data_IF_895495490835
#
_entry.id   IF_895495490835
#
_cell.length_a   1.000
_cell.length_b   1.000
_cell.length_c   1.000
_cell.angle_alpha   90.00
_cell.angle_beta   90.00
_cell.angle_gamma   90.00
#
_symmetry.space_group_name_H-M   'P 1'
#
loop_
_entity.id
_entity.type
_entity.pdbx_description
1 polymer ?
#
# COMPACT_ATOMS: atom_id res chain seq x y z
N UNK A 1 -18.63 -6.96 -6.67
CA UNK A 1 -18.23 -5.79 -7.20
C UNK A 1 -19.04 -5.65 -8.61
N UNK A 2 -19.62 -4.62 -8.75
CA UNK A 2 -20.22 -4.54 -9.51
C UNK A 2 -19.99 -4.76 -11.16
N UNK A 3 -18.99 -4.12 -11.30
CA UNK A 3 -18.31 -5.19 -12.55
C UNK A 3 -18.35 -6.19 -13.05
N UNK A 4 -18.18 -7.34 -12.00
CA UNK A 4 -18.67 -8.94 -12.00
C UNK A 4 -20.13 -9.14 -12.19
N UNK A 5 -20.86 -8.69 -11.76
CA UNK A 5 -22.35 -8.65 -11.96
C UNK A 5 -22.83 -8.20 -13.15
N UNK A 6 -21.93 -6.83 -13.77
CA UNK A 6 -22.29 -6.52 -15.12
C UNK A 6 -21.97 -7.23 -16.56
N UNK A 7 -21.03 -7.83 -15.93
CA UNK A 7 -19.89 -9.27 -17.17
C UNK A 7 -20.81 -10.41 -17.22
N UNK A 8 -21.38 -10.73 -16.12
CA UNK A 8 -22.00 -12.05 -16.21
C UNK A 8 -24.14 -11.83 -16.81
N UNK A 9 -23.88 -10.46 -16.60
CA UNK A 9 -25.23 -9.94 -17.61
C UNK A 9 -25.03 -10.13 -19.33
N UNK A 10 -23.49 -10.56 -19.83
CA UNK A 10 -23.56 -10.54 -21.18
C UNK A 10 -22.73 -11.64 -21.36
N UNK A 11 -23.42 -12.20 -22.95
CA UNK A 11 -22.76 -13.33 -23.03
C UNK A 11 -21.50 -14.35 -23.25
N UNK A 12 -20.82 -13.20 -22.98
CA UNK A 12 -19.35 -13.51 -23.56
C UNK A 12 -18.67 -13.36 -21.66
N UNK A 13 -19.34 -13.28 -20.81
CA UNK A 13 -19.20 -13.26 -19.11
C UNK A 13 -18.08 -14.00 -18.83
N UNK A 14 -17.88 -15.42 -18.78
CA UNK A 14 -17.06 -15.91 -17.95
C UNK A 14 -15.41 -15.93 -18.76
N UNK A 15 -15.21 -16.04 -19.94
CA UNK A 15 -13.69 -16.09 -20.34
C UNK A 15 -13.04 -14.25 -19.69
N UNK A 16 -14.06 -13.86 -19.70
CA UNK A 16 -13.72 -12.04 -19.41
C UNK A 16 -13.71 -11.77 -18.36
N UNK A 17 -14.58 -12.30 -17.48
CA UNK A 17 -14.80 -12.33 -15.97
C UNK A 17 -13.18 -12.82 -15.50
N UNK A 18 -12.96 -14.09 -16.02
CA UNK A 18 -11.67 -14.96 -15.06
C UNK A 18 -10.48 -13.90 -16.09
N UNK A 19 -10.40 -13.26 -16.63
CA UNK A 19 -9.25 -12.48 -17.01
C UNK A 19 -8.97 -11.46 -16.31
N UNK A 20 -10.42 -10.92 -15.97
CA UNK A 20 -10.39 -9.51 -15.51
C UNK A 20 -9.91 -9.68 -13.39
N UNK A 21 -10.64 -10.72 -13.45
CA UNK A 21 -10.30 -11.21 -11.91
C UNK A 21 -8.64 -11.42 -11.57
N UNK A 22 -8.46 -12.31 -12.84
CA UNK A 22 -7.07 -12.86 -13.11
C UNK A 22 -5.83 -11.18 -12.51
N UNK A 23 -6.64 -10.25 -13.75
CA UNK A 23 -5.77 -9.46 -13.61
C UNK A 23 -5.62 -8.18 -12.97
N UNK A 24 -7.07 -7.97 -11.79
CA UNK A 24 -7.40 -7.68 -10.78
C UNK A 24 -6.39 -7.90 -9.21
N UNK A 25 -6.72 -9.15 -9.51
CA UNK A 25 -5.40 -9.46 -8.33
C UNK A 25 -3.86 -9.39 -9.17
N UNK A 26 -3.88 -9.44 -10.16
CA UNK A 26 -2.54 -9.32 -10.41
C UNK A 26 -1.75 -7.92 -9.91
N UNK A 27 -2.65 -7.00 -10.32
CA UNK A 27 -2.53 -5.43 -9.68
C UNK A 27 -2.36 -5.19 -8.63
N UNK A 28 -3.48 -5.55 -7.95
CA UNK A 28 -3.84 -4.96 -6.44
C UNK A 28 -2.32 -5.78 -5.60
N UNK A 29 -1.84 -7.28 -5.98
CA UNK A 29 -0.64 -7.55 -5.44
C UNK A 29 0.48 -6.99 -6.35
N UNK A 30 0.90 -6.61 -7.06
CA UNK A 30 1.74 -5.54 -7.23
C UNK A 30 1.83 -4.33 -6.68
N UNK A 31 0.78 -3.55 -6.72
CA UNK A 31 0.63 -2.20 -6.17
C UNK A 31 0.63 -2.40 -4.62
N UNK A 32 0.28 -3.66 -3.96
CA UNK A 32 0.24 -3.53 -2.30
C UNK A 32 2.07 -3.82 -2.20
N UNK A 33 2.91 -4.57 -2.62
CA UNK A 33 4.14 -4.86 -3.13
C UNK A 33 5.07 -3.88 -2.89
N UNK A 34 4.37 -2.50 -4.25
CA UNK A 34 5.07 -1.24 -4.50
C UNK A 34 5.19 -0.67 -3.30
N UNK A 35 3.92 -0.48 -2.53
CA UNK A 35 3.92 0.55 -1.46
C UNK A 35 4.56 0.01 -0.76
N UNK A 36 4.14 -1.52 0.21
CA UNK A 36 5.28 -1.92 1.10
C UNK A 36 6.93 -1.28 0.84
N UNK A 37 7.19 -1.57 -0.27
CA UNK A 37 8.38 -1.28 -0.57
C UNK A 37 8.85 0.06 -0.58
N UNK A 38 8.09 1.15 -0.60
CA UNK A 38 8.05 2.09 -0.94
C UNK A 38 7.95 2.63 0.38
N UNK A 39 7.44 2.71 1.42
CA UNK A 39 7.10 3.15 2.72
C UNK A 39 8.79 2.58 3.62
N UNK A 40 9.25 1.39 3.15
CA UNK A 40 10.41 0.44 3.85
C UNK A 40 11.34 1.56 3.35
N UNK A 41 11.67 1.78 1.85
CA UNK A 41 12.59 3.03 1.43
C UNK A 41 12.67 4.37 2.39
N UNK A 42 11.28 4.84 2.57
CA UNK A 42 11.40 5.98 2.97
C UNK A 42 11.90 6.18 4.82
N UNK A 43 11.16 4.96 5.29
CA UNK A 43 11.40 4.71 6.75
C UNK A 43 13.54 4.43 7.12
N UNK A 44 13.72 3.81 5.44
CA UNK A 44 15.43 3.41 6.19
C UNK A 44 15.89 5.10 5.55
N UNK A 45 15.73 5.82 4.91
CA UNK A 45 16.18 6.93 4.73
C UNK A 45 15.77 8.04 5.91
N UNK A 46 14.96 8.11 6.98
CA UNK A 46 14.97 9.10 7.91
C UNK A 46 15.51 7.87 9.06
N UNK A 47 15.78 7.09 9.11
CA UNK A 47 16.85 5.87 10.23
C UNK A 47 18.17 6.17 9.67
N UNK A 48 18.70 6.71 8.35
CA UNK A 48 19.99 6.94 8.08
C UNK A 48 19.99 8.29 8.69
N UNK A 49 19.12 9.29 8.36
CA UNK A 49 19.45 10.67 8.51
C UNK A 49 19.12 10.58 10.28
N UNK A 50 18.93 9.69 11.14
CA UNK A 50 19.22 9.34 13.13
C UNK A 50 18.49 10.13 13.11
N UNK A 51 16.55 10.50 12.52
CA UNK A 51 15.59 10.66 13.49
C UNK A 51 15.30 9.38 13.73
N UNK A 52 15.26 8.12 13.58
CA UNK A 52 14.85 6.64 14.04
C UNK A 52 15.76 5.82 15.04
N UNK A 53 15.83 5.38 15.88
CA UNK A 53 16.59 4.70 16.22
C UNK A 53 16.96 3.28 15.69
N UNK A 54 18.35 3.23 15.59
CA UNK A 54 19.24 2.40 14.62
C UNK A 54 18.91 0.71 14.67
N UNK A 55 18.02 0.20 15.39
CA UNK A 55 17.73 -1.18 15.61
C UNK A 55 16.41 -1.39 14.00
N UNK A 56 16.08 0.09 13.63
CA UNK A 56 15.49 -0.18 12.44
C UNK A 56 16.51 -0.04 11.07
N UNK A 57 17.36 0.45 11.11
CA UNK A 57 18.78 0.34 10.05
C UNK A 57 19.52 -1.01 10.31
N UNK A 58 18.91 -2.17 11.06
CA UNK A 58 19.78 -3.24 10.93
C UNK A 58 19.28 -4.00 9.84
N UNK A 59 20.29 -3.58 8.56
CA UNK A 59 20.11 -4.10 7.57
C UNK A 59 20.76 -5.68 7.45
N UNK A 60 19.92 -6.44 6.92
CA UNK A 60 20.54 -8.02 6.33
C UNK A 60 21.63 -8.14 5.44
N UNK A 61 22.88 -8.66 6.15
CA UNK A 61 24.34 -8.42 5.60
C UNK A 61 24.54 -8.88 3.74
N UNK A 62 23.24 -9.63 3.47
CA UNK A 62 22.79 -10.07 2.39
C UNK A 62 22.19 -9.85 1.31
N UNK A 63 21.30 -9.14 1.77
CA UNK A 63 20.08 -8.60 0.89
C UNK A 63 19.69 -6.86 0.71
N UNK A 64 20.72 -6.26 1.41
CA UNK A 64 20.38 -5.07 1.67
C UNK A 64 19.07 -4.24 1.98
N UNK A 65 18.28 -4.99 2.47
CA UNK A 65 16.50 -4.93 2.54
C UNK A 65 16.20 -5.02 4.18
N UNK A 66 15.66 -3.59 5.17
CA UNK A 66 15.27 -3.62 5.83
C UNK A 66 13.85 -4.45 6.38
N UNK A 67 14.44 -5.92 6.80
CA UNK A 67 13.61 -6.95 7.11
C UNK A 67 12.60 -6.69 8.09
N UNK A 68 13.06 -6.04 8.76
CA UNK A 68 13.10 -5.59 10.51
C UNK A 68 11.75 -4.87 10.00
N UNK A 69 11.80 -3.56 9.31
CA UNK A 69 11.03 -2.59 8.67
C UNK A 69 9.57 -3.35 8.02
N UNK A 70 9.90 -4.06 7.36
CA UNK A 70 8.70 -4.88 6.42
C UNK A 70 7.81 -5.54 7.54
N UNK A 71 8.36 -6.35 8.52
CA UNK A 71 7.91 -6.97 9.32
C UNK A 71 6.86 -6.32 10.34
N UNK A 72 7.66 -5.44 10.88
CA UNK A 72 6.82 -4.39 11.98
C UNK A 72 5.73 -3.66 11.01
N UNK A 73 6.47 -3.10 9.64
CA UNK A 73 5.09 -2.47 8.92
C UNK A 73 3.84 -3.40 8.55
N UNK A 74 4.30 -4.46 8.09
CA UNK A 74 3.98 -5.76 7.90
C UNK A 74 2.45 -5.86 8.96
N UNK A 75 3.00 -6.40 10.08
CA UNK A 75 2.62 -6.75 11.39
C UNK A 75 1.50 -5.53 11.78
N UNK A 76 1.88 -4.29 11.76
CA UNK A 76 0.71 -3.31 11.84
C UNK A 76 -0.45 -3.17 10.97
N UNK A 77 -0.19 -3.54 9.92
CA UNK A 77 -0.76 -3.33 8.85
C UNK A 77 -1.95 -4.27 8.76
N UNK A 78 -1.94 -5.86 8.98
CA UNK A 78 -2.47 -6.77 9.43
C UNK A 78 -3.13 -6.79 10.55
N UNK A 79 -2.54 -6.42 11.73
CA UNK A 79 -3.32 -6.04 12.74
C UNK A 79 -5.08 -4.95 12.54
N UNK A 80 -4.11 -3.65 11.96
CA UNK A 80 -5.31 -2.66 11.74
C UNK A 80 -6.31 -3.04 10.27
N UNK A 81 -5.54 -3.88 9.46
CA UNK A 81 -6.44 -4.41 8.47
C UNK A 81 -7.56 -5.26 9.16
N UNK A 82 -7.37 -6.32 9.96
CA UNK A 82 -8.06 -7.32 10.99
C UNK A 82 -9.13 -6.49 11.84
N UNK A 83 -8.63 -5.63 12.22
CA UNK A 83 -9.62 -4.61 13.02
C UNK A 83 -10.84 -3.73 12.71
N UNK A 84 -10.28 -3.08 11.43
CA UNK A 84 -11.15 -1.77 10.91
C UNK A 84 -11.61 -2.76 9.36
N UNK A 85 -12.85 -1.85 9.40
CA UNK A 85 -13.46 -2.47 7.79
C UNK A 85 -12.97 -1.52 6.91
N UNK A 86 -12.92 -1.95 5.71
CA UNK A 86 -12.30 -1.60 4.18
C UNK A 86 -12.79 -0.58 4.02
N UNK A 87 -14.11 -0.06 4.54
CA UNK A 87 -14.89 0.75 3.50
C UNK A 87 -14.62 2.38 4.21
N UNK A 88 -13.79 2.24 5.83
CA UNK A 88 -13.64 3.19 6.52
C UNK A 88 -12.14 3.18 6.22
N UNK A 89 -11.39 2.65 5.89
CA UNK A 89 -10.00 2.60 5.69
C UNK A 89 -9.48 3.19 4.25
N UNK A 90 -10.54 2.84 3.15
CA UNK A 90 -11.19 4.42 1.78
C UNK A 90 -11.18 5.36 1.97
N UNK A 91 -12.08 5.62 3.05
CA UNK A 91 -12.74 7.19 3.22
C UNK A 91 -10.99 7.93 3.56
N UNK A 92 -10.74 6.86 5.21
CA UNK A 92 -9.69 7.55 5.70
C UNK A 92 -8.47 7.99 4.89
N UNK A 93 -8.22 6.98 4.09
CA UNK A 93 -7.33 7.38 3.31
C UNK A 93 -7.51 8.33 1.89
N UNK A 94 -8.83 8.76 1.23
CA UNK A 94 -8.85 9.53 0.66
C UNK A 94 -8.85 11.01 1.25
N UNK A 95 -9.62 11.10 2.50
CA UNK A 95 -9.29 12.07 3.35
C UNK A 95 -7.95 12.59 3.42
N UNK A 96 -7.01 12.00 3.98
CA UNK A 96 -5.43 11.34 4.09
C UNK A 96 -4.65 12.03 2.70
N UNK A 97 -5.18 11.68 1.94
CA UNK A 97 -4.29 12.34 0.29
C UNK A 97 -4.77 13.51 -0.04
N UNK A 98 -6.30 14.06 0.20
CA UNK A 98 -6.46 15.32 -0.20
C UNK A 98 -5.82 16.50 1.00
N UNK A 99 -5.35 15.76 2.16
CA UNK A 99 -4.96 16.85 2.96
C UNK A 99 -3.17 16.87 2.65
N UNK A 100 -2.75 15.78 2.24
CA UNK A 100 -1.31 16.16 1.73
C UNK A 100 -1.18 16.90 0.90
N UNK A 101 -2.43 16.74 -0.16
CA UNK A 101 -2.12 17.84 -1.59
C UNK A 101 -2.32 19.61 -1.07
N UNK A 102 -3.05 19.36 -0.37
CA UNK A 102 -3.35 20.72 0.68
C UNK A 102 -2.12 21.38 0.81
N UNK A 103 -1.26 20.48 1.61
CA UNK A 103 -0.04 20.92 2.56
C UNK A 103 1.26 20.83 1.29
N UNK A 104 1.01 20.17 0.45
CA UNK A 104 1.98 20.22 -0.85
C UNK A 104 2.21 21.63 -1.63
N UNK A 105 0.36 21.80 -2.10
CA UNK A 105 0.30 23.49 -2.44
C UNK A 105 0.83 24.15 -1.80
N UNK A 106 0.71 24.42 -0.50
CA UNK A 106 1.18 25.21 0.97
C UNK A 106 2.51 25.42 0.76
N UNK A 107 3.20 24.49 0.70
CA UNK A 107 4.82 24.42 0.66
C UNK A 107 4.95 24.62 -0.65
N UNK A 108 4.84 24.86 -1.52
CA UNK A 108 4.99 25.58 -3.17
C UNK A 108 4.92 26.95 -3.10
N UNK A 109 3.80 27.27 -2.72
CA UNK A 109 3.51 28.97 -2.80
C UNK A 109 4.37 29.67 -1.92
N UNK A 110 4.74 29.39 -0.55
CA UNK A 110 5.67 29.81 0.32
C UNK A 110 6.87 29.48 0.14
#
# INVERSE_FOLDING_TARGET
SPLAEAIKATPYGLWLSILMNLGAIAGLTTVTLTLMLSQTRIFYAMANDGLLPKIFARIHHKRATPWLSILIIGLFCAVFSGICPVDILGETTSIGALISYIFVHITVIV
#
